data_IF_729446118226
#
_entry.id   IF_729446118226
#
_cell.length_a   1.000
_cell.length_b   1.000
_cell.length_c   1.000
_cell.angle_alpha   90.00
_cell.angle_beta   90.00
_cell.angle_gamma   90.00
#
_symmetry.space_group_name_H-M   'P 1'
#
loop_
_entity.id
_entity.type
_entity.pdbx_description
1 polymer ?
#
# COMPACT_ATOMS: atom_id res chain seq x y z
N UNK A 1 -20.45 -8.25 51.44
CA UNK A 1 -20.25 -8.54 49.95
C UNK A 1 -19.46 -7.23 49.41
N UNK A 2 -17.93 -7.25 49.37
CA UNK A 2 -17.36 -6.21 48.24
C UNK A 2 -17.60 -6.93 46.91
N UNK A 3 -18.19 -5.90 46.14
CA UNK A 3 -17.82 -6.10 44.47
C UNK A 3 -17.48 -4.89 43.97
N UNK A 4 -16.78 -4.15 43.99
CA UNK A 4 -16.34 -2.78 43.90
C UNK A 4 -14.79 -2.10 43.34
N UNK A 5 -13.87 -3.61 42.84
CA UNK A 5 -12.90 -3.62 42.66
C UNK A 5 -12.61 -3.95 41.08
N UNK A 6 -14.02 -4.88 40.01
CA UNK A 6 -13.70 -5.04 39.06
C UNK A 6 -13.56 -3.99 38.25
N UNK A 7 -14.97 -3.12 38.45
CA UNK A 7 -15.48 -1.72 37.51
C UNK A 7 -14.08 -0.63 37.55
N UNK A 8 -13.15 -0.84 38.80
CA UNK A 8 -11.62 0.31 38.64
C UNK A 8 -10.78 -0.60 38.24
N UNK A 9 -10.72 -1.57 37.71
CA UNK A 9 -9.65 -2.22 37.05
C UNK A 9 -10.18 -1.93 35.91
N UNK A 10 -11.13 -2.16 35.21
CA UNK A 10 -11.75 -2.23 33.78
C UNK A 10 -11.41 -0.62 33.28
N UNK A 11 -11.50 0.17 33.99
CA UNK A 11 -11.35 1.60 33.58
C UNK A 11 -9.95 2.44 33.83
N UNK A 12 -8.94 1.16 34.88
CA UNK A 12 -7.88 1.49 34.36
C UNK A 12 -6.78 1.12 33.06
N UNK A 13 -7.62 -0.08 32.56
CA UNK A 13 -6.91 -0.68 31.34
C UNK A 13 -7.34 -0.02 30.24
N UNK A 14 -8.53 0.45 30.17
CA UNK A 14 -9.10 1.34 28.80
C UNK A 14 -8.23 2.61 28.83
N UNK A 15 -7.67 3.13 30.15
CA UNK A 15 -6.98 4.62 29.78
C UNK A 15 -5.35 3.96 29.52
N UNK A 16 -4.96 2.98 29.91
CA UNK A 16 -3.59 2.64 29.51
C UNK A 16 -3.87 2.39 28.22
N UNK A 17 -4.41 1.33 27.60
CA UNK A 17 -4.60 1.72 26.52
C UNK A 17 -4.25 2.13 25.46
N UNK A 18 -5.21 3.58 25.80
CA UNK A 18 -5.26 4.73 24.75
C UNK A 18 -3.97 5.15 24.80
N UNK A 19 -3.38 5.49 26.04
CA UNK A 19 -2.12 6.51 25.84
C UNK A 19 -1.04 5.19 25.68
N UNK A 20 -0.74 4.33 25.30
CA UNK A 20 -0.24 3.35 24.50
C UNK A 20 0.05 3.03 22.69
N UNK A 21 -1.49 4.00 23.05
CA UNK A 21 -1.66 3.78 21.24
C UNK A 21 -1.01 5.59 20.87
N UNK A 22 -1.39 6.06 21.68
CA UNK A 22 -0.69 7.24 21.40
C UNK A 22 0.76 7.78 21.82
N UNK A 23 1.38 7.26 22.51
CA UNK A 23 2.91 7.49 22.38
C UNK A 23 3.54 6.53 21.51
N UNK A 24 3.21 5.32 21.19
CA UNK A 24 3.91 4.76 19.85
C UNK A 24 3.58 5.39 18.79
N UNK A 25 3.19 6.72 18.45
CA UNK A 25 3.28 7.76 16.99
C UNK A 25 4.17 8.55 17.28
N UNK A 26 4.89 8.72 18.57
CA UNK A 26 6.06 9.78 18.30
C UNK A 26 7.71 8.69 18.42
N UNK A 27 7.34 7.88 17.71
CA UNK A 27 8.80 7.58 17.50
C UNK A 27 9.44 8.01 15.98
N UNK A 28 10.24 9.10 15.69
CA UNK A 28 10.51 9.76 14.46
C UNK A 28 11.32 8.60 13.60
N UNK A 29 10.87 8.45 12.76
CA UNK A 29 11.18 7.81 12.07
C UNK A 29 12.62 8.23 11.48
N UNK A 30 13.92 7.73 11.89
CA UNK A 30 15.16 7.66 11.67
C UNK A 30 15.34 7.06 10.43
N UNK A 31 15.44 8.20 9.34
CA UNK A 31 15.43 7.94 7.83
C UNK A 31 16.97 7.68 7.88
N UNK A 32 17.18 5.98 7.58
CA UNK A 32 18.03 4.99 7.40
C UNK A 32 18.80 6.09 5.83
N UNK A 33 20.17 5.93 6.52
CA UNK A 33 21.43 6.35 5.58
C UNK A 33 21.31 6.23 4.03
N UNK A 34 21.56 7.30 3.30
CA UNK A 34 21.64 7.15 1.98
C UNK A 34 21.87 5.66 1.14
N UNK A 35 21.59 5.21 0.39
CA UNK A 35 21.70 3.93 -0.69
C UNK A 35 22.42 4.62 -1.59
N UNK A 36 23.63 4.70 -1.44
CA UNK A 36 24.85 4.74 -3.04
C UNK A 36 23.92 4.24 -4.24
N UNK A 37 22.83 5.41 -4.87
CA UNK A 37 22.13 4.47 -6.29
C UNK A 37 23.25 4.74 -6.97
N UNK A 38 23.71 3.86 -7.82
CA UNK A 38 24.17 3.89 -8.69
C UNK A 38 23.27 4.35 -10.03
N UNK A 39 23.57 5.10 -10.61
CA UNK A 39 22.59 5.97 -11.47
C UNK A 39 22.90 5.67 -13.43
N UNK A 40 22.28 4.61 -13.61
CA UNK A 40 22.48 3.85 -15.08
C UNK A 40 21.95 4.91 -15.55
N UNK A 41 22.86 5.34 -16.39
CA UNK A 41 22.01 6.34 -17.96
C UNK A 41 21.45 5.14 -18.91
N UNK A 42 20.44 5.27 -18.56
CA UNK A 42 19.35 4.74 -20.13
C UNK A 42 19.17 5.62 -21.28
N UNK A 43 19.95 5.28 -22.41
CA UNK A 43 19.31 5.27 -23.70
C UNK A 43 18.06 6.59 -23.95
N UNK A 44 18.48 8.05 -24.31
CA UNK A 44 17.42 8.71 -24.27
C UNK A 44 15.95 8.19 -24.95
N UNK A 45 16.83 7.01 -26.43
CA UNK A 45 15.48 6.67 -27.35
C UNK A 45 14.51 5.70 -25.87
N UNK A 46 15.72 4.72 -25.74
CA UNK A 46 14.95 3.49 -24.68
C UNK A 46 13.82 4.30 -23.47
N UNK A 47 14.16 5.69 -22.80
CA UNK A 47 13.25 6.44 -22.20
C UNK A 47 11.88 6.96 -22.98
N UNK A 48 12.06 7.94 -24.72
CA UNK A 48 11.24 8.27 -25.21
C UNK A 48 10.11 6.47 -25.31
N UNK A 49 10.65 5.39 -25.99
CA UNK A 49 10.06 4.24 -26.03
C UNK A 49 9.11 4.10 -25.14
N UNK A 50 9.55 3.95 -24.07
CA UNK A 50 8.77 3.79 -22.05
C UNK A 50 7.93 4.50 -22.23
N UNK A 51 7.85 6.05 -22.28
CA UNK A 51 6.87 7.18 -22.23
C UNK A 51 5.53 6.93 -23.28
N UNK A 52 6.33 6.46 -24.36
CA UNK A 52 5.27 6.47 -25.56
C UNK A 52 4.10 4.78 -25.14
N UNK A 53 5.13 3.83 -24.62
CA UNK A 53 4.16 2.71 -24.24
C UNK A 53 3.37 2.78 -23.41
N UNK A 54 3.65 3.40 -22.46
CA UNK A 54 2.66 3.76 -21.37
C UNK A 54 1.69 4.28 -21.61
N UNK A 55 1.47 5.16 -22.35
CA UNK A 55 0.46 6.72 -22.68
C UNK A 55 -0.67 5.75 -23.71
N UNK A 56 -0.41 5.25 -24.71
CA UNK A 56 -1.32 4.33 -25.64
C UNK A 56 -2.13 3.52 -24.94
N UNK A 57 -1.50 2.68 -24.28
CA UNK A 57 -1.84 1.45 -23.89
C UNK A 57 -2.92 1.67 -22.77
N UNK A 58 -2.89 2.88 -21.77
CA UNK A 58 -3.49 2.90 -20.31
C UNK A 58 -5.08 3.20 -20.91
N UNK A 59 -4.70 4.65 -21.52
CA UNK A 59 -6.31 5.03 -22.51
C UNK A 59 -7.12 4.61 -22.32
N UNK A 60 -7.18 3.70 -23.80
CA UNK A 60 -8.61 3.00 -24.29
C UNK A 60 -9.11 2.23 -23.17
N UNK A 61 -7.86 1.15 -22.18
CA UNK A 61 -8.12 0.64 -21.11
C UNK A 61 -8.89 1.23 -20.07
N UNK A 62 -8.08 2.53 -19.33
CA UNK A 62 -9.03 2.81 -18.70
C UNK A 62 -10.34 3.55 -19.23
N UNK A 63 -10.59 3.83 -20.43
CA UNK A 63 -12.07 4.35 -20.73
C UNK A 63 -12.84 2.98 -20.81
N UNK A 64 -12.22 1.63 -21.16
CA UNK A 64 -13.45 0.54 -21.43
C UNK A 64 -13.75 0.38 -19.90
N UNK A 65 -12.75 0.26 -18.95
CA UNK A 65 -13.32 0.25 -17.21
C UNK A 65 -13.91 1.13 -16.51
N UNK A 66 -14.11 2.35 -17.12
CA UNK A 66 -15.26 3.41 -16.62
C UNK A 66 -16.34 3.11 -17.00
N UNK A 67 -16.57 2.77 -18.36
CA UNK A 67 -17.39 2.16 -18.91
C UNK A 67 -18.53 1.21 -18.25
N UNK A 68 -17.50 0.18 -18.15
CA UNK A 68 -17.96 -1.07 -17.52
C UNK A 68 -18.69 -1.33 -15.76
N UNK A 69 -17.90 0.00 -15.30
CA UNK A 69 -18.34 0.14 -13.80
C UNK A 69 -19.42 1.20 -13.80
N UNK A 70 -19.94 2.23 -14.94
CA UNK A 70 -20.87 3.19 -14.78
C UNK A 70 -22.36 2.18 -15.58
N UNK A 71 -21.68 1.21 -16.70
CA UNK A 71 -22.57 0.13 -16.88
C UNK A 71 -23.17 -1.18 -15.99
N UNK A 72 -22.57 -0.60 -14.84
CA UNK A 72 -22.83 -1.82 -13.41
C UNK A 72 -21.98 -3.63 -14.10
N UNK A 73 -21.69 -3.64 -15.06
CA UNK A 73 -20.85 -4.33 -15.46
C UNK A 73 -19.39 -5.39 -15.09
N UNK A 74 -18.88 -4.36 -14.45
CA UNK A 74 -17.88 -4.60 -13.87
C UNK A 74 -17.73 -5.55 -12.68
N UNK A 75 -17.07 -6.66 -12.78
CA UNK A 75 -17.03 -7.87 -11.79
C UNK A 75 -15.89 -7.08 -10.99
N UNK A 76 -16.11 -7.25 -9.78
CA UNK A 76 -15.52 -7.04 -8.70
C UNK A 76 -15.21 -8.77 -8.29
N UNK A 77 -13.85 -9.59 -8.58
CA UNK A 77 -13.50 -10.84 -7.56
C UNK A 77 -11.92 -10.69 -6.73
N UNK A 78 -12.55 -11.49 -5.53
CA UNK A 78 -12.13 -11.13 -4.52
C UNK A 78 -10.64 -11.91 -4.83
N UNK A 79 -10.42 -13.04 -6.01
CA UNK A 79 -9.32 -14.08 -6.42
C UNK A 79 -8.60 -13.15 -7.11
N UNK A 80 -9.02 -12.97 -8.12
CA UNK A 80 -7.86 -11.61 -9.07
C UNK A 80 -7.35 -10.41 -8.06
N UNK A 81 -8.36 -9.85 -6.84
CA UNK A 81 -7.17 -9.06 -6.04
C UNK A 81 -5.90 -9.74 -4.95
N UNK A 82 -6.47 -10.95 -4.82
CA UNK A 82 -5.43 -11.89 -4.15
C UNK A 82 -4.58 -11.54 -4.80
N UNK A 83 -4.70 -12.45 -6.05
CA UNK A 83 -3.47 -12.70 -6.87
C UNK A 83 -2.57 -11.54 -7.51
N UNK A 84 -3.60 -10.41 -7.58
CA UNK A 84 -2.70 -9.32 -7.83
C UNK A 84 -1.85 -8.75 -6.81
N UNK A 85 -2.35 -9.01 -5.40
CA UNK A 85 -1.38 -8.85 -4.29
C UNK A 85 -0.28 -9.50 -4.30
N UNK A 86 -0.33 -11.19 -4.22
CA UNK A 86 0.62 -11.45 -4.49
C UNK A 86 1.64 -11.32 -5.50
N UNK A 87 1.23 -11.55 -6.70
CA UNK A 87 1.90 -10.78 -8.33
C UNK A 87 2.70 -9.85 -7.64
N UNK A 88 2.35 -8.94 -6.88
CA UNK A 88 3.10 -7.38 -6.66
C UNK A 88 3.95 -7.87 -6.01
N UNK A 89 4.14 -8.39 -4.63
CA UNK A 89 4.90 -8.78 -4.00
C UNK A 89 5.99 -9.71 -4.22
N UNK A 90 5.69 -10.33 -5.51
CA UNK A 90 6.35 -11.48 -6.00
C UNK A 90 7.45 -10.49 -7.01
N UNK A 91 7.09 -9.72 -7.61
CA UNK A 91 7.43 -8.70 -8.53
C UNK A 91 8.64 -7.75 -7.53
N UNK A 92 8.17 -7.68 -6.04
CA UNK A 92 9.22 -6.57 -5.93
C UNK A 92 10.56 -7.31 -5.30
N UNK A 93 9.84 -8.37 -4.80
CA UNK A 93 10.59 -9.85 -4.47
C UNK A 93 12.29 -9.99 -5.23
N UNK A 94 11.82 -10.00 -6.57
CA UNK A 94 12.24 -10.29 -7.45
C UNK A 94 13.23 -8.89 -8.20
N UNK A 95 12.85 -7.83 -8.13
CA UNK A 95 13.90 -6.54 -8.48
C UNK A 95 14.81 -6.23 -7.42
N UNK A 96 14.74 -7.05 -6.20
CA UNK A 96 15.41 -6.95 -4.77
C UNK A 96 17.02 -7.44 -4.89
N UNK A 97 17.22 -8.43 -6.10
CA UNK A 97 18.09 -9.33 -6.03
C UNK A 97 19.00 -8.93 -7.68
#
# INVERSE_FOLDING_TARGET
MKITNGHQHYLRNVRNTQNLSAESQKQSIKKTSNQEYVSVEISDEAKKLSEAKMSIASTEKIEAIKKAIQDGSYQVSAEKIANGIVDTMAAQKKGNR
#
